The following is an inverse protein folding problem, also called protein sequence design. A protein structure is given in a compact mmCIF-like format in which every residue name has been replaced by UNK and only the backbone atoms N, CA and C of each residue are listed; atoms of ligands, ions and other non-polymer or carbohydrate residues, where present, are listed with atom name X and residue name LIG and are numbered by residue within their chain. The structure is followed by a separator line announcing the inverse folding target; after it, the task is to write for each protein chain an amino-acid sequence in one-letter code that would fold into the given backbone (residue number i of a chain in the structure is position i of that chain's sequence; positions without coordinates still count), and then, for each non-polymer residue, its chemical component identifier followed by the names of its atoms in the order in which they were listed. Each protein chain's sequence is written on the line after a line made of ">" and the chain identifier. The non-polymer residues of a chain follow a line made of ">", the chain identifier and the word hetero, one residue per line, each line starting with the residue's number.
data_IF_846483715348
#
_entry.id   IF_846483715348
#
_cell.length_a   1.000
_cell.length_b   1.000
_cell.length_c   1.000
_cell.angle_alpha   90.00
_cell.angle_beta   90.00
_cell.angle_gamma   90.00
#
_symmetry.space_group_name_H-M   'P 1'
#
loop_
_entity.id
_entity.type
_entity.pdbx_description
1 polymer ?
2 water ?
#
# COMPACT_ATOMS: atom_id res chain seq x y z
N UNK A 4 -7.95 -13.75 4.59
CA UNK A 4 -7.95 -13.84 3.09
C UNK A 4 -8.11 -12.48 2.48
N UNK A 5 -8.57 -11.53 3.29
CA UNK A 5 -8.76 -10.15 2.87
C UNK A 5 -7.38 -9.49 2.88
N UNK A 6 -7.08 -8.72 1.85
CA UNK A 6 -5.78 -8.05 1.74
C UNK A 6 -5.95 -6.73 1.02
N UNK A 7 -4.91 -5.91 1.08
CA UNK A 7 -4.89 -4.68 0.33
C UNK A 7 -3.75 -4.92 -0.64
N UNK A 8 -3.99 -4.72 -1.92
CA UNK A 8 -2.95 -4.93 -2.91
C UNK A 8 -2.70 -3.59 -3.58
N UNK A 9 -1.54 -2.99 -3.32
CA UNK A 9 -1.26 -1.69 -3.96
C UNK A 9 -1.06 -1.85 -5.45
N UNK A 10 -1.59 -0.90 -6.20
CA UNK A 10 -1.40 -0.89 -7.64
C UNK A 10 -0.56 0.35 -7.87
N UNK A 11 0.64 0.15 -8.40
CA UNK A 11 1.57 1.25 -8.63
C UNK A 11 1.73 1.59 -10.10
N UNK A 12 1.57 2.87 -10.41
CA UNK A 12 1.76 3.28 -11.78
C UNK A 12 3.25 3.49 -11.99
N UNK A 13 3.74 3.01 -13.12
CA UNK A 13 5.16 3.11 -13.45
C UNK A 13 5.40 3.85 -14.74
N UNK A 14 6.46 4.66 -14.76
CA UNK A 14 6.82 5.45 -15.94
C UNK A 14 7.34 4.55 -17.06
N UNK A 15 8.22 3.63 -16.70
CA UNK A 15 8.83 2.70 -17.64
C UNK A 15 8.60 1.30 -17.07
N UNK A 16 7.53 0.65 -17.53
CA UNK A 16 7.16 -0.67 -17.01
C UNK A 16 8.27 -1.71 -17.00
N UNK A 17 9.09 -1.77 -18.06
CA UNK A 17 10.18 -2.74 -18.07
C UNK A 17 11.24 -2.44 -17.03
N UNK A 18 11.47 -1.15 -16.77
CA UNK A 18 12.45 -0.75 -15.77
C UNK A 18 11.95 -1.14 -14.39
N UNK A 19 10.67 -0.88 -14.16
CA UNK A 19 10.06 -1.19 -12.88
C UNK A 19 9.93 -2.69 -12.65
N UNK A 20 9.53 -3.42 -13.70
CA UNK A 20 9.40 -4.86 -13.57
C UNK A 20 10.75 -5.51 -13.26
N UNK A 21 11.80 -5.07 -13.95
CA UNK A 21 13.14 -5.61 -13.74
C UNK A 21 13.63 -5.35 -12.33
N UNK A 22 13.34 -4.16 -11.80
CA UNK A 22 13.79 -3.82 -10.46
C UNK A 22 13.15 -4.81 -9.49
N UNK A 23 11.84 -4.94 -9.57
CA UNK A 23 11.10 -5.84 -8.70
C UNK A 23 11.52 -7.30 -8.84
N UNK A 24 11.71 -7.76 -10.07
CA UNK A 24 12.10 -9.16 -10.29
C UNK A 24 13.58 -9.43 -10.05
N UNK A 25 14.44 -8.69 -10.75
CA UNK A 25 15.88 -8.88 -10.63
C UNK A 25 16.50 -8.40 -9.33
N UNK A 26 16.14 -7.19 -8.91
CA UNK A 26 16.71 -6.64 -7.68
C UNK A 26 16.01 -7.15 -6.41
N UNK A 27 14.69 -7.03 -6.35
CA UNK A 27 13.97 -7.45 -5.16
C UNK A 27 13.59 -8.92 -5.12
N UNK A 28 13.73 -9.62 -6.25
CA UNK A 28 13.41 -11.04 -6.28
C UNK A 28 11.94 -11.42 -6.32
N UNK A 29 11.08 -10.50 -6.75
CA UNK A 29 9.65 -10.78 -6.84
C UNK A 29 9.39 -11.72 -8.02
N UNK A 30 8.28 -12.43 -7.98
CA UNK A 30 7.94 -13.31 -9.08
C UNK A 30 6.69 -12.80 -9.79
N UNK A 31 6.69 -12.87 -11.12
CA UNK A 31 5.54 -12.43 -11.88
C UNK A 31 4.52 -13.57 -11.84
N UNK A 32 3.29 -13.27 -11.40
CA UNK A 32 2.25 -14.30 -11.34
C UNK A 32 1.50 -14.37 -12.67
N UNK A 33 1.23 -13.21 -13.25
CA UNK A 33 0.56 -13.12 -14.54
C UNK A 33 0.66 -11.70 -15.06
N UNK A 34 0.26 -11.49 -16.31
CA UNK A 34 0.33 -10.16 -16.92
C UNK A 34 -0.76 -9.95 -17.95
N UNK A 35 -0.80 -8.72 -18.44
CA UNK A 35 -1.70 -8.29 -19.51
C UNK A 35 -0.78 -7.30 -20.23
N UNK A 36 0.15 -7.82 -21.06
CA UNK A 36 1.11 -7.01 -21.82
C UNK A 36 0.59 -5.77 -22.53
N UNK A 37 -0.52 -5.90 -23.26
CA UNK A 37 -1.06 -4.76 -23.99
C UNK A 37 -1.47 -3.59 -23.09
N UNK A 38 -1.66 -3.87 -21.81
CA UNK A 38 -2.04 -2.85 -20.84
C UNK A 38 -0.83 -2.46 -19.99
N UNK A 39 0.30 -3.11 -20.23
CA UNK A 39 1.53 -2.90 -19.47
C UNK A 39 1.23 -3.17 -18.00
N UNK A 40 0.42 -4.19 -17.75
CA UNK A 40 0.03 -4.57 -16.42
C UNK A 40 0.80 -5.81 -15.97
N UNK A 41 1.26 -5.79 -14.73
CA UNK A 41 2.03 -6.91 -14.18
C UNK A 41 1.62 -7.17 -12.74
N UNK A 42 1.24 -8.41 -12.45
CA UNK A 42 0.83 -8.77 -11.10
C UNK A 42 2.00 -9.56 -10.51
N UNK A 43 2.55 -9.04 -9.42
CA UNK A 43 3.70 -9.67 -8.77
C UNK A 43 3.44 -10.09 -7.34
N UNK A 44 4.34 -10.93 -6.82
CA UNK A 44 4.23 -11.41 -5.45
C UNK A 44 5.61 -11.73 -4.91
N UNK A 45 5.74 -11.59 -3.61
CA UNK A 45 6.97 -11.92 -2.92
C UNK A 45 6.51 -12.76 -1.75
N UNK A 46 6.59 -14.08 -1.93
CA UNK A 46 6.18 -15.01 -0.89
C UNK A 46 4.73 -14.88 -0.45
N UNK A 47 3.85 -14.52 -1.38
CA UNK A 47 2.45 -14.41 -1.04
C UNK A 47 1.93 -13.01 -0.84
N UNK A 48 2.83 -12.03 -0.73
CA UNK A 48 2.42 -10.65 -0.55
C UNK A 48 2.45 -10.07 -1.96
N UNK A 49 1.30 -9.58 -2.42
CA UNK A 49 1.17 -9.09 -3.78
C UNK A 49 1.22 -7.58 -4.02
N UNK A 50 1.63 -7.22 -5.24
CA UNK A 50 1.69 -5.83 -5.67
C UNK A 50 1.42 -5.81 -7.17
N UNK A 52 1.75 -3.61 -10.88
CA UNK A 52 2.44 -2.55 -11.58
C UNK A 52 1.67 -2.26 -12.86
N UNK A 53 1.44 -0.99 -13.15
CA UNK A 53 0.71 -0.60 -14.35
C UNK A 53 1.47 0.55 -15.02
N UNK A 54 1.97 0.29 -16.23
CA UNK A 54 2.71 1.31 -16.96
C UNK A 54 1.85 2.44 -17.46
N UNK A 55 2.45 3.60 -17.68
CA UNK A 55 1.71 4.74 -18.18
C UNK A 55 2.03 4.95 -19.65
N UNK A 67 5.65 16.91 0.26
CA UNK A 67 4.33 16.67 0.85
C UNK A 67 3.30 17.72 0.39
N UNK A 68 2.74 17.50 -0.76
CA UNK A 68 1.77 18.42 -1.33
C UNK A 68 0.53 17.67 -1.81
N UNK A 69 -0.65 18.22 -1.58
CA UNK A 69 -1.87 17.55 -2.02
C UNK A 69 -1.86 17.46 -3.54
N UNK A 70 -2.22 16.30 -4.11
CA UNK A 70 -2.63 15.08 -3.40
C UNK A 70 -1.44 14.18 -3.09
N UNK A 71 -1.46 13.57 -1.92
CA UNK A 71 -0.40 12.66 -1.53
C UNK A 71 -0.71 11.32 -2.18
N UNK A 72 0.29 10.45 -2.27
CA UNK A 72 0.09 9.13 -2.84
C UNK A 72 -0.06 9.03 -4.35
N UNK A 73 0.40 10.03 -5.09
CA UNK A 73 0.27 9.99 -6.54
C UNK A 73 0.82 8.69 -7.13
N UNK A 74 0.07 8.11 -8.06
CA UNK A 74 0.47 6.88 -8.71
C UNK A 74 0.07 5.61 -7.99
N UNK A 75 -0.42 5.75 -6.76
CA UNK A 75 -0.84 4.58 -5.99
C UNK A 75 -2.35 4.47 -5.90
N UNK A 76 -2.85 3.25 -6.07
CA UNK A 76 -4.28 2.99 -5.95
C UNK A 76 -4.36 1.76 -5.07
N UNK A 77 -4.91 1.91 -3.88
CA UNK A 77 -5.01 0.81 -2.93
C UNK A 77 -6.20 -0.10 -3.21
N UNK A 78 -5.96 -1.25 -3.84
CA UNK A 78 -7.05 -2.20 -4.08
C UNK A 78 -7.28 -2.88 -2.73
N UNK A 79 -8.39 -2.53 -2.09
CA UNK A 79 -8.69 -3.02 -0.74
C UNK A 79 -9.88 -3.98 -0.62
N UNK A 80 -9.61 -5.24 -0.26
CA UNK A 80 -10.66 -6.24 -0.10
C UNK A 80 -11.59 -5.94 1.09
N UNK A 81 -12.89 -6.00 0.86
CA UNK A 81 -13.88 -5.77 1.90
C UNK A 81 -14.91 -6.90 1.89
N UNK A 82 -15.64 -7.04 2.99
CA UNK A 82 -16.66 -8.10 3.10
C UNK A 82 -18.08 -7.59 2.89
N UNK A 83 -18.26 -6.28 2.94
CA UNK A 83 -19.58 -5.67 2.79
C UNK A 83 -19.52 -4.48 1.83
N UNK A 84 -19.34 -4.76 0.54
CA UNK A 84 -19.23 -3.69 -0.44
C UNK A 84 -20.44 -2.74 -0.50
N UNK A 85 -21.66 -3.27 -0.45
CA UNK A 85 -22.84 -2.42 -0.50
C UNK A 85 -23.05 -1.59 0.76
N UNK A 86 -22.99 -2.22 1.95
CA UNK A 86 -23.17 -1.45 3.17
C UNK A 86 -22.13 -0.34 3.31
N UNK A 87 -20.88 -0.64 2.93
CA UNK A 87 -19.80 0.34 3.00
C UNK A 87 -20.08 1.50 2.03
N UNK A 88 -20.53 1.17 0.83
CA UNK A 88 -20.82 2.19 -0.15
C UNK A 88 -21.92 3.12 0.40
N UNK A 89 -22.94 2.54 1.04
CA UNK A 89 -24.02 3.34 1.59
C UNK A 89 -23.56 4.17 2.79
N UNK A 90 -22.61 3.64 3.55
CA UNK A 90 -22.09 4.37 4.70
C UNK A 90 -21.33 5.61 4.21
N UNK A 91 -20.56 5.45 3.15
CA UNK A 91 -19.79 6.57 2.61
C UNK A 91 -20.72 7.60 1.95
N UNK A 92 -21.76 7.13 1.25
CA UNK A 92 -22.69 8.06 0.62
C UNK A 92 -23.44 8.87 1.66
N UNK A 93 -23.70 8.23 2.80
CA UNK A 93 -24.43 8.87 3.88
C UNK A 93 -23.61 9.86 4.70
N UNK A 94 -22.29 9.66 4.75
CA UNK A 94 -21.42 10.54 5.54
C UNK A 94 -20.53 11.52 4.76
N UNK A 95 -20.11 11.13 3.56
CA UNK A 95 -19.25 11.98 2.75
C UNK A 95 -19.33 11.60 1.28
N UNK A 96 -20.50 11.80 0.69
CA UNK A 96 -20.72 11.45 -0.70
C UNK A 96 -19.69 12.09 -1.62
N UNK A 97 -19.25 13.29 -1.28
CA UNK A 97 -18.28 14.01 -2.10
C UNK A 97 -16.89 13.38 -2.11
N UNK A 98 -16.69 12.38 -1.26
CA UNK A 98 -15.42 11.69 -1.17
C UNK A 98 -15.38 10.50 -2.12
N UNK A 99 -16.52 10.21 -2.73
CA UNK A 99 -16.58 9.10 -3.68
C UNK A 99 -15.91 9.54 -4.98
N UNK A 100 -14.88 8.81 -5.39
CA UNK A 100 -14.12 9.11 -6.58
C UNK A 100 -14.65 8.38 -7.82
N UNK A 101 -15.05 7.13 -7.63
CA UNK A 101 -15.60 6.30 -8.70
C UNK A 101 -16.83 5.60 -8.10
N UNK A 102 -17.97 5.73 -8.77
CA UNK A 102 -19.20 5.14 -8.30
C UNK A 102 -19.16 3.62 -8.29
N UNK A 103 -20.00 3.03 -7.43
CA UNK A 103 -20.08 1.57 -7.33
C UNK A 103 -20.41 0.97 -8.69
N UNK A 104 -19.69 -0.09 -9.04
CA UNK A 104 -19.88 -0.78 -10.31
C UNK A 104 -19.60 -2.28 -10.17
N UNK A 105 -20.11 -3.06 -11.13
CA UNK A 105 -19.87 -4.49 -11.15
C UNK A 105 -18.98 -4.73 -12.36
N UNK A 106 -17.71 -5.02 -12.12
CA UNK A 106 -16.77 -5.28 -13.20
C UNK A 106 -16.60 -6.78 -13.39
N UNK A 107 -16.87 -7.28 -14.60
CA UNK A 107 -16.79 -8.71 -14.86
C UNK A 107 -15.89 -9.18 -16.00
N UNK A 108 -15.48 -10.45 -15.92
CA UNK A 108 -14.65 -11.10 -16.92
C UNK A 108 -15.16 -12.51 -17.21
N UNK A 114 -19.31 -16.44 -15.38
CA UNK A 114 -18.65 -15.14 -15.34
C UNK A 114 -18.22 -14.77 -13.92
N UNK A 115 -17.07 -14.13 -13.82
CA UNK A 115 -16.51 -13.69 -12.54
C UNK A 115 -16.78 -12.18 -12.42
N UNK A 116 -17.34 -11.76 -11.31
CA UNK A 116 -17.65 -10.36 -11.11
C UNK A 116 -17.03 -9.80 -9.84
N UNK A 117 -16.68 -8.52 -9.89
CA UNK A 117 -16.10 -7.87 -8.73
C UNK A 117 -16.72 -6.50 -8.58
N UNK A 118 -17.46 -6.29 -7.49
CA UNK A 118 -18.10 -5.01 -7.23
C UNK A 118 -17.04 -4.13 -6.60
N UNK A 119 -17.07 -2.85 -6.93
CA UNK A 119 -16.06 -1.95 -6.39
C UNK A 119 -16.41 -0.48 -6.59
N UNK A 120 -15.79 0.36 -5.77
CA UNK A 120 -15.97 1.80 -5.89
C UNK A 120 -14.70 2.43 -5.33
N UNK A 122 -12.68 5.83 -3.37
CA UNK A 122 -12.82 6.95 -2.46
C UNK A 122 -11.49 7.70 -2.37
N UNK A 123 -11.57 9.02 -2.24
CA UNK A 123 -10.36 9.81 -2.09
C UNK A 123 -10.41 10.37 -0.67
N UNK A 124 -9.36 10.12 0.11
CA UNK A 124 -9.33 10.63 1.47
C UNK A 124 -8.96 12.11 1.47
N UNK A 125 -9.11 12.76 2.63
CA UNK A 125 -8.78 14.19 2.75
C UNK A 125 -7.33 14.52 2.38
N UNK A 126 -6.46 13.54 2.51
CA UNK A 126 -5.05 13.75 2.20
C UNK A 126 -4.77 13.53 0.72
N UNK A 127 -5.72 12.93 0.02
CA UNK A 127 -5.54 12.69 -1.41
C UNK A 127 -5.38 11.25 -1.84
N UNK A 128 -5.17 10.35 -0.89
CA UNK A 128 -5.00 8.92 -1.18
C UNK A 128 -6.25 8.32 -1.81
N UNK A 129 -6.06 7.47 -2.81
CA UNK A 129 -7.19 6.84 -3.48
C UNK A 129 -7.30 5.35 -3.12
N UNK A 130 -8.49 4.97 -2.68
CA UNK A 130 -8.79 3.61 -2.28
C UNK A 130 -9.83 3.01 -3.20
N UNK A 131 -9.55 1.80 -3.66
CA UNK A 131 -10.47 1.08 -4.51
C UNK A 131 -10.96 -0.12 -3.68
N UNK A 132 -12.13 0.04 -3.07
CA UNK A 132 -12.71 -1.04 -2.27
C UNK A 132 -13.32 -2.07 -3.20
N UNK A 133 -12.92 -3.32 -3.03
CA UNK A 133 -13.38 -4.41 -3.89
C UNK A 133 -13.90 -5.60 -3.14
N UNK A 134 -14.73 -6.38 -3.82
CA UNK A 134 -15.27 -7.61 -3.27
C UNK A 134 -15.66 -8.48 -4.46
N UNK A 135 -15.21 -9.73 -4.48
CA UNK A 135 -15.59 -10.61 -5.58
C UNK A 135 -16.94 -11.23 -5.22
N UNK B 4 0.47 -15.10 6.83
CA UNK B 4 0.80 -14.14 7.93
C UNK B 4 1.52 -12.89 7.43
N UNK B 5 2.26 -13.02 6.34
CA UNK B 5 2.98 -11.88 5.77
C UNK B 5 1.96 -10.95 5.12
N UNK B 6 2.18 -9.65 5.27
CA UNK B 6 1.27 -8.65 4.71
C UNK B 6 2.06 -7.39 4.40
N UNK B 7 1.44 -6.49 3.65
CA UNK B 7 2.03 -5.20 3.37
C UNK B 7 1.06 -4.25 4.04
N UNK B 8 1.57 -3.39 4.92
CA UNK B 8 0.74 -2.42 5.61
C UNK B 8 1.21 -1.04 5.22
N UNK B 9 0.39 -0.31 4.48
CA UNK B 9 0.77 1.04 4.05
C UNK B 9 0.76 2.00 5.23
N UNK B 10 1.74 2.88 5.28
CA UNK B 10 1.79 3.90 6.31
C UNK B 10 1.60 5.19 5.54
N UNK B 11 0.59 5.96 5.92
CA UNK B 11 0.28 7.20 5.22
C UNK B 11 0.54 8.47 6.03
N UNK B 12 1.22 9.44 5.41
CA UNK B 12 1.46 10.72 6.07
C UNK B 12 0.14 11.49 5.98
N UNK B 13 -0.21 12.21 7.04
CA UNK B 13 -1.45 12.98 7.06
C UNK B 13 -1.21 14.44 7.44
N UNK B 14 -1.82 15.36 6.71
CA UNK B 14 -1.66 16.78 7.00
C UNK B 14 -2.19 17.07 8.41
N UNK B 15 -3.36 16.54 8.72
CA UNK B 15 -3.98 16.70 10.04
C UNK B 15 -4.39 15.30 10.49
N UNK B 16 -3.63 14.73 11.42
CA UNK B 16 -3.92 13.38 11.89
C UNK B 16 -5.31 13.15 12.46
N UNK B 17 -5.88 14.16 13.12
CA UNK B 17 -7.21 14.02 13.69
C UNK B 17 -8.25 13.93 12.59
N UNK B 18 -8.08 14.74 11.54
CA UNK B 18 -8.99 14.74 10.42
C UNK B 18 -8.96 13.40 9.68
N UNK B 19 -7.76 12.90 9.43
CA UNK B 19 -7.62 11.62 8.73
C UNK B 19 -8.15 10.45 9.56
N UNK B 20 -7.88 10.46 10.85
CA UNK B 20 -8.36 9.38 11.69
C UNK B 20 -9.88 9.36 11.69
N UNK B 21 -10.50 10.53 11.83
CA UNK B 21 -11.96 10.62 11.86
C UNK B 21 -12.56 10.14 10.56
N UNK B 22 -11.87 10.43 9.45
CA UNK B 22 -12.36 10.02 8.14
C UNK B 22 -12.40 8.50 8.06
N UNK B 23 -11.28 7.87 8.42
CA UNK B 23 -11.21 6.41 8.37
C UNK B 23 -12.20 5.75 9.32
N UNK B 24 -12.29 6.27 10.54
CA UNK B 24 -13.21 5.69 11.51
C UNK B 24 -14.68 6.01 11.21
N UNK B 25 -15.01 7.30 11.12
CA UNK B 25 -16.39 7.69 10.87
C UNK B 25 -16.94 7.37 9.48
N UNK B 26 -16.22 7.79 8.44
CA UNK B 26 -16.68 7.56 7.08
C UNK B 26 -16.48 6.13 6.57
N UNK B 27 -15.31 5.56 6.82
CA UNK B 27 -15.02 4.21 6.32
C UNK B 27 -15.27 3.07 7.29
N UNK B 28 -15.45 3.38 8.56
CA UNK B 28 -15.72 2.34 9.55
C UNK B 28 -14.53 1.57 10.06
N UNK B 29 -13.33 2.13 9.92
CA UNK B 29 -12.14 1.44 10.42
C UNK B 29 -12.17 1.49 11.94
N UNK B 30 -11.37 0.63 12.56
CA UNK B 30 -11.26 0.57 14.02
C UNK B 30 -9.81 0.87 14.40
N UNK B 31 -9.62 1.69 15.42
CA UNK B 31 -8.27 2.00 15.87
C UNK B 31 -7.85 0.79 16.69
N UNK B 32 -6.74 0.15 16.32
CA UNK B 32 -6.26 -0.99 17.07
C UNK B 32 -5.38 -0.48 18.21
N UNK B 33 -4.54 0.51 17.90
CA UNK B 33 -3.69 1.12 18.93
C UNK B 33 -3.07 2.40 18.39
N UNK B 34 -2.52 3.21 19.29
CA UNK B 34 -1.92 4.48 18.90
C UNK B 34 -0.64 4.80 19.66
N UNK B 35 -0.03 5.90 19.25
CA UNK B 35 1.17 6.45 19.89
C UNK B 35 0.92 7.96 19.72
N UNK B 36 0.05 8.53 20.56
CA UNK B 36 -0.33 9.95 20.56
C UNK B 36 0.79 10.98 20.39
N UNK B 37 1.83 10.90 21.23
CA UNK B 37 2.92 11.88 21.11
C UNK B 37 3.70 11.79 19.80
N UNK B 38 3.36 10.81 18.97
CA UNK B 38 4.02 10.63 17.69
C UNK B 38 3.02 10.85 16.57
N UNK B 39 1.76 11.13 16.94
CA UNK B 39 0.71 11.32 15.95
C UNK B 39 0.60 10.07 15.09
N UNK B 40 0.76 8.91 15.72
CA UNK B 40 0.69 7.63 15.04
C UNK B 40 -0.58 6.87 15.41
N UNK B 41 -1.23 6.30 14.41
CA UNK B 41 -2.46 5.54 14.63
C UNK B 41 -2.42 4.27 13.78
N UNK B 42 -2.78 3.14 14.38
CA UNK B 42 -2.81 1.87 13.66
C UNK B 42 -4.26 1.44 13.53
N UNK B 43 -4.76 1.37 12.30
CA UNK B 43 -6.16 0.98 12.10
C UNK B 43 -6.32 -0.31 11.31
N UNK B 44 -7.55 -0.82 11.33
CA UNK B 44 -7.87 -2.05 10.60
C UNK B 44 -9.34 -2.03 10.21
N UNK B 45 -9.63 -2.71 9.11
CA UNK B 45 -10.98 -2.84 8.61
C UNK B 45 -11.11 -4.33 8.34
N UNK B 46 -11.70 -5.04 9.29
CA UNK B 46 -11.88 -6.47 9.19
C UNK B 46 -10.60 -7.27 8.90
N UNK B 47 -9.51 -6.88 9.55
CA UNK B 47 -8.27 -7.61 9.35
C UNK B 47 -7.26 -7.00 8.39
N UNK B 48 -7.69 -6.03 7.60
CA UNK B 48 -6.79 -5.37 6.66
C UNK B 48 -6.32 -4.11 7.39
N UNK B 49 -5.01 -4.00 7.60
CA UNK B 49 -4.46 -2.87 8.34
C UNK B 49 -3.85 -1.71 7.55
N UNK B 50 -3.86 -0.54 8.18
CA UNK B 50 -3.29 0.67 7.61
C UNK B 50 -2.77 1.54 8.77
N UNK B 52 -1.57 5.46 10.01
CA UNK B 52 -1.66 6.89 9.73
C UNK B 52 -0.60 7.58 10.57
N UNK B 53 0.12 8.51 9.97
CA UNK B 53 1.16 9.24 10.69
C UNK B 53 1.09 10.72 10.37
N UNK B 54 0.88 11.55 11.40
CA UNK B 54 0.80 12.98 11.19
C UNK B 54 2.17 13.64 11.13
N UNK B 67 1.57 13.20 -12.77
CA UNK B 67 2.54 12.13 -12.47
C UNK B 67 3.98 12.55 -12.77
N UNK B 68 4.73 12.73 -11.74
CA UNK B 68 6.10 13.19 -11.84
C UNK B 68 6.98 12.55 -10.78
N UNK B 69 8.15 12.08 -11.14
CA UNK B 69 9.05 11.45 -10.18
C UNK B 69 9.40 12.47 -9.09
N UNK B 70 9.39 12.03 -7.81
CA UNK B 70 9.07 10.69 -7.33
C UNK B 70 7.57 10.51 -7.03
N UNK B 71 7.05 9.34 -7.37
CA UNK B 71 5.64 9.06 -7.10
C UNK B 71 5.47 8.51 -5.69
N UNK B 72 4.22 8.45 -5.23
CA UNK B 72 3.90 7.92 -3.92
C UNK B 72 4.27 8.75 -2.70
N UNK B 73 4.45 10.06 -2.87
CA UNK B 73 4.81 10.90 -1.75
C UNK B 73 3.86 10.70 -0.58
N UNK B 74 4.43 10.59 0.61
CA UNK B 74 3.65 10.40 1.82
C UNK B 74 3.37 8.94 2.17
N UNK B 75 3.68 8.04 1.25
CA UNK B 75 3.44 6.62 1.50
C UNK B 75 4.71 5.80 1.74
N UNK B 76 4.63 4.93 2.74
CA UNK B 76 5.72 4.03 3.07
C UNK B 76 5.05 2.67 3.21
N UNK B 77 5.47 1.71 2.38
CA UNK B 77 4.89 0.37 2.40
C UNK B 77 5.65 -0.53 3.36
N UNK B 78 5.04 -0.84 4.52
CA UNK B 78 5.68 -1.73 5.49
C UNK B 78 5.39 -3.12 4.96
N UNK B 79 6.42 -3.73 4.38
CA UNK B 79 6.31 -5.03 3.74
C UNK B 79 7.00 -6.19 4.45
N UNK B 80 6.21 -7.15 4.94
CA UNK B 80 6.77 -8.30 5.64
C UNK B 80 7.47 -9.26 4.70
N UNK B 81 8.69 -9.64 5.06
CA UNK B 81 9.49 -10.58 4.28
C UNK B 81 9.87 -11.78 5.15
N UNK B 82 10.15 -12.91 4.52
CA UNK B 82 10.51 -14.13 5.25
C UNK B 82 11.96 -14.16 5.67
N UNK B 83 12.85 -13.77 4.77
CA UNK B 83 14.29 -13.79 5.03
C UNK B 83 14.91 -12.50 4.53
N UNK B 84 14.96 -11.48 5.39
CA UNK B 84 15.46 -10.17 5.01
C UNK B 84 16.96 -10.08 4.69
N UNK B 85 17.77 -10.92 5.33
CA UNK B 85 19.22 -10.90 5.08
C UNK B 85 19.59 -11.10 3.61
N UNK B 86 19.14 -12.22 3.00
CA UNK B 86 19.52 -12.40 1.59
C UNK B 86 18.93 -11.32 0.67
N UNK B 87 17.75 -10.82 1.02
CA UNK B 87 17.14 -9.76 0.22
C UNK B 87 18.03 -8.52 0.26
N UNK B 88 18.39 -8.09 1.46
CA UNK B 88 19.22 -6.91 1.61
C UNK B 88 20.57 -7.02 0.92
N UNK B 89 21.21 -8.19 1.01
CA UNK B 89 22.50 -8.32 0.39
C UNK B 89 22.42 -8.19 -1.13
N UNK B 90 21.32 -8.65 -1.74
CA UNK B 90 21.17 -8.55 -3.19
C UNK B 90 20.93 -7.10 -3.59
N UNK B 91 20.13 -6.38 -2.81
CA UNK B 91 19.85 -4.98 -3.09
C UNK B 91 21.11 -4.16 -2.97
N UNK B 92 21.89 -4.44 -1.92
CA UNK B 92 23.14 -3.75 -1.65
C UNK B 92 24.15 -4.02 -2.76
N UNK B 93 24.05 -5.21 -3.36
CA UNK B 93 24.96 -5.60 -4.43
C UNK B 93 24.63 -5.01 -5.80
N UNK B 94 23.39 -5.17 -6.22
CA UNK B 94 22.98 -4.68 -7.53
C UNK B 94 22.30 -3.32 -7.60
N UNK B 95 21.98 -2.72 -6.46
CA UNK B 95 21.31 -1.41 -6.47
C UNK B 95 21.49 -0.65 -5.16
N UNK B 96 22.73 -0.56 -4.70
CA UNK B 96 23.03 0.15 -3.45
C UNK B 96 22.52 1.59 -3.44
N UNK B 97 22.54 2.27 -4.58
CA UNK B 97 22.06 3.64 -4.61
C UNK B 97 20.56 3.76 -4.37
N UNK B 98 19.87 2.62 -4.34
CA UNK B 98 18.43 2.60 -4.11
C UNK B 98 18.10 2.44 -2.64
N UNK B 99 19.11 2.16 -1.82
CA UNK B 99 18.89 1.99 -0.39
C UNK B 99 18.64 3.34 0.26
N UNK B 100 17.50 3.44 0.94
CA UNK B 100 17.04 4.65 1.61
C UNK B 100 17.39 4.61 3.09
N UNK B 101 17.30 3.41 3.67
CA UNK B 101 17.62 3.20 5.08
C UNK B 101 18.36 1.87 5.14
N UNK B 102 19.55 1.86 5.71
CA UNK B 102 20.36 0.64 5.81
C UNK B 102 19.75 -0.37 6.79
N UNK B 103 20.06 -1.64 6.57
CA UNK B 103 19.57 -2.71 7.42
C UNK B 103 19.86 -2.44 8.88
N UNK B 104 18.85 -2.67 9.71
CA UNK B 104 18.98 -2.42 11.13
C UNK B 104 18.03 -3.33 11.91
N UNK B 105 18.40 -3.63 13.15
CA UNK B 105 17.58 -4.44 14.03
C UNK B 105 16.94 -3.47 15.02
N UNK B 106 15.63 -3.28 14.92
CA UNK B 106 14.92 -2.38 15.83
C UNK B 106 14.21 -3.21 16.90
N UNK B 107 14.37 -2.81 18.16
CA UNK B 107 13.74 -3.53 19.26
C UNK B 107 12.94 -2.66 20.23
N UNK B 108 11.95 -3.29 20.88
CA UNK B 108 11.11 -2.65 21.91
C UNK B 108 10.91 -3.64 23.04
N UNK B 109 10.62 -3.14 24.24
CA UNK B 109 10.40 -4.01 25.40
C UNK B 109 9.01 -4.64 25.38
N UNK B 114 12.39 -8.90 25.03
CA UNK B 114 12.75 -7.98 23.96
C UNK B 114 12.26 -8.46 22.59
N UNK B 115 11.48 -7.62 21.92
CA UNK B 115 10.94 -7.93 20.60
C UNK B 115 11.75 -7.16 19.55
N UNK B 116 12.28 -7.89 18.56
CA UNK B 116 13.10 -7.28 17.53
C UNK B 116 12.56 -7.50 16.12
N UNK B 117 12.77 -6.49 15.27
CA UNK B 117 12.35 -6.55 13.88
C UNK B 117 13.44 -5.92 13.01
N UNK B 118 13.95 -6.69 12.06
CA UNK B 118 14.97 -6.17 11.17
C UNK B 118 14.25 -5.49 10.02
N UNK B 119 14.80 -4.38 9.54
CA UNK B 119 14.20 -3.66 8.42
C UNK B 119 15.20 -2.78 7.70
N UNK B 120 14.86 -2.49 6.45
CA UNK B 120 15.64 -1.58 5.63
C UNK B 120 14.65 -0.97 4.65
N UNK B 122 13.94 0.87 0.76
CA UNK B 122 14.45 1.03 -0.58
C UNK B 122 13.48 1.85 -1.40
N UNK B 123 14.01 2.60 -2.36
CA UNK B 123 13.18 3.39 -3.24
C UNK B 123 13.25 2.76 -4.61
N UNK B 124 12.10 2.50 -5.20
CA UNK B 124 12.04 1.90 -6.53
C UNK B 124 12.33 3.01 -7.54
N UNK B 125 12.59 2.64 -8.81
CA UNK B 125 12.88 3.65 -9.84
C UNK B 125 11.84 4.76 -9.95
N UNK B 126 10.58 4.45 -9.70
CA UNK B 126 9.51 5.43 -9.81
C UNK B 126 9.40 6.35 -8.60
N UNK B 127 10.09 6.01 -7.52
CA UNK B 127 10.06 6.84 -6.33
C UNK B 127 9.37 6.25 -5.10
N UNK B 128 8.69 5.12 -5.27
CA UNK B 128 7.99 4.48 -4.15
C UNK B 128 8.93 3.96 -3.07
N UNK B 129 8.55 4.17 -1.81
CA UNK B 129 9.36 3.73 -0.70
C UNK B 129 8.80 2.47 -0.04
N UNK B 130 9.65 1.45 0.05
CA UNK B 130 9.28 0.18 0.66
C UNK B 130 10.14 -0.05 1.90
N UNK B 131 9.50 -0.38 3.01
CA UNK B 131 10.22 -0.67 4.23
C UNK B 131 10.02 -2.16 4.46
N UNK B 132 11.02 -2.95 4.08
CA UNK B 132 10.94 -4.39 4.26
C UNK B 132 11.24 -4.73 5.70
N UNK B 133 10.42 -5.61 6.29
CA UNK B 133 10.56 -5.98 7.69
C UNK B 133 10.49 -7.48 7.91
N UNK B 134 11.27 -7.95 8.88
CA UNK B 134 11.26 -9.35 9.25
C UNK B 134 11.24 -9.41 10.78
N UNK B 135 10.24 -10.07 11.34
CA UNK B 135 10.15 -10.20 12.79
C UNK B 135 11.10 -11.29 13.27
N UNK B 136 11.39 -11.27 14.57
CA UNK B 136 12.28 -12.25 15.18
C UNK B 136 13.69 -12.08 14.66
#
# INVERSE_FOLDING_TARGET
>A
XSLTLRVVPELYCFDINVSQSFFVDVLGFEVKYERPDEEFVYLTLDGVDVXLEGIAGKSRKWLSGDLEFPLGSGVNFQWDVIDIEPLYQRVNESAADSIYLALESKSYQCGDSIATQKQFXVQTPDGYLFRFCQDIHEGHHHHHH
>B
XSLTLRVVPELYCFDINVSQSFFVDVLGFEVKYERPDEEFVYLTLDGVDVXLEGIAGKSRKWLSGDLEFPLGSGVNFQWDVIDIEPLYQRVNESAADSIYLALESKSYQCGDSIATQKQFXVQTPDGYLFRFCQDIHEGHHHHHH
#
